data_IF_041580081645
#
_entry.id   IF_041580081645
#
_cell.length_a   1.000
_cell.length_b   1.000
_cell.length_c   1.000
_cell.angle_alpha   90.00
_cell.angle_beta   90.00
_cell.angle_gamma   90.00
#
_symmetry.space_group_name_H-M   'P 1'
#
loop_
_entity.id
_entity.type
_entity.pdbx_description
1 polymer ?
#
# COMPACT_ATOMS: atom_id res chain seq x y z
N UNK A 1 4.40 0.73 -26.46
CA UNK A 1 4.72 -0.68 -25.54
C UNK A 1 3.61 -0.10 -24.59
N UNK A 2 3.08 -1.18 -24.43
CA UNK A 2 1.38 -1.27 -23.47
C UNK A 2 2.21 -0.40 -21.90
N UNK A 3 0.59 -0.23 -21.35
CA UNK A 3 0.50 0.04 -19.75
C UNK A 3 0.71 -0.88 -19.25
N UNK A 4 1.86 -1.03 -18.30
CA UNK A 4 2.44 -2.12 -16.99
C UNK A 4 2.11 -1.46 -15.98
N UNK A 5 1.10 -2.43 -14.86
CA UNK A 5 1.26 -2.19 -13.83
C UNK A 5 2.26 -3.09 -12.84
N UNK A 6 3.30 -2.63 -11.84
CA UNK A 6 3.70 -3.60 -10.84
C UNK A 6 3.44 -3.31 -9.62
N UNK A 7 2.88 -4.26 -8.64
CA UNK A 7 2.55 -3.73 -7.31
C UNK A 7 3.61 -4.17 -6.35
N UNK A 8 4.07 -3.06 -5.71
CA UNK A 8 5.11 -2.84 -5.21
C UNK A 8 5.01 -4.09 -3.81
N UNK A 9 4.36 -3.11 -3.22
CA UNK A 9 3.86 -3.65 -1.36
C UNK A 9 2.31 -3.75 -1.29
N UNK A 10 1.91 -4.43 -0.51
CA UNK A 10 0.31 -4.74 -0.30
C UNK A 10 0.46 -5.97 0.63
N UNK A 11 -0.67 -6.28 1.62
CA UNK A 11 -1.21 -7.10 2.53
C UNK A 11 -0.69 -8.71 2.08
N UNK A 12 -1.21 -9.06 0.57
CA UNK A 12 -1.14 -9.95 0.00
C UNK A 12 0.63 -10.46 -0.57
N UNK A 13 1.28 -9.59 0.05
CA UNK A 13 3.22 -9.82 -0.70
C UNK A 13 3.55 -9.52 0.91
N UNK A 14 2.76 -9.41 2.00
CA UNK A 14 3.38 -9.55 3.10
C UNK A 14 4.00 -8.07 3.91
N UNK A 15 3.52 -6.83 3.53
CA UNK A 15 3.66 -5.92 4.07
C UNK A 15 2.27 -5.30 4.25
N UNK A 16 2.16 -3.60 4.83
CA UNK A 16 1.26 -3.20 4.88
C UNK A 16 1.29 -1.49 3.98
N UNK A 17 0.86 -1.70 2.85
CA UNK A 17 0.30 -0.44 2.11
C UNK A 17 -0.15 -0.93 0.51
N UNK A 18 -0.65 -0.15 -0.24
CA UNK A 18 -1.08 0.03 -0.99
C UNK A 18 -0.19 0.28 -2.54
N UNK A 19 0.96 0.34 -2.50
CA UNK A 19 1.95 0.92 -3.50
C UNK A 19 2.10 0.16 -5.14
N UNK A 20 2.51 0.95 -6.05
CA UNK A 20 2.18 0.58 -7.01
C UNK A 20 3.08 1.52 -8.35
N UNK A 21 3.73 0.73 -9.20
CA UNK A 21 4.10 1.29 -10.45
C UNK A 21 3.61 1.25 -11.32
N UNK A 22 2.61 2.49 -11.80
CA UNK A 22 2.29 2.04 -13.27
C UNK A 22 3.45 3.03 -14.35
N UNK A 23 3.62 2.33 -15.83
CA UNK A 23 4.24 2.87 -16.34
C UNK A 23 3.58 2.71 -17.91
N UNK A 24 3.56 4.10 -18.10
CA UNK A 24 3.13 4.59 -19.63
C UNK A 24 4.03 4.58 -20.44
N UNK A 25 3.26 4.70 -21.67
CA UNK A 25 4.51 5.04 -22.70
C UNK A 25 5.10 6.79 -22.72
N UNK A 26 4.63 7.66 -22.03
CA UNK A 26 5.04 8.98 -21.74
C UNK A 26 5.77 8.64 -19.61
N UNK A 27 5.32 8.28 -19.10
CA UNK A 27 5.04 8.59 -17.73
C UNK A 27 5.43 7.42 -16.75
N UNK A 28 6.24 7.32 -15.55
CA UNK A 28 6.42 6.46 -14.63
C UNK A 28 5.73 6.66 -13.38
N UNK A 29 4.60 5.98 -12.92
CA UNK A 29 4.04 6.61 -11.72
C UNK A 29 3.98 5.72 -10.87
N UNK A 30 4.51 6.58 -9.59
CA UNK A 30 4.17 5.49 -8.14
C UNK A 30 3.43 6.18 -7.52
N UNK A 31 2.45 5.27 -7.37
CA UNK A 31 1.07 5.52 -6.47
C UNK A 31 1.44 5.21 -4.61
N UNK A 32 1.37 5.88 -3.94
CA UNK A 32 1.40 5.65 -2.39
C UNK A 32 2.52 4.86 -1.94
N UNK A 33 3.82 5.57 -1.95
CA UNK A 33 4.98 5.30 -2.03
C UNK A 33 5.21 4.89 -0.21
N UNK A 34 4.30 4.18 0.51
CA UNK A 34 4.48 3.86 1.70
C UNK A 34 4.27 2.38 2.06
N UNK A 35 4.71 2.42 3.42
CA UNK A 35 5.04 0.96 3.92
C UNK A 35 4.39 1.31 5.42
N UNK A 36 4.01 0.08 6.18
CA UNK A 36 4.24 -0.01 7.51
C UNK A 36 3.90 -1.63 7.90
N UNK A 37 5.09 -1.85 8.65
CA UNK A 37 4.63 -3.24 9.51
C UNK A 37 3.46 -2.76 10.54
N UNK A 38 2.68 -3.58 11.02
CA UNK A 38 1.64 -3.35 12.12
C UNK A 38 2.63 -3.27 13.59
N UNK A 39 2.84 -2.42 13.70
CA UNK A 39 3.55 -2.32 15.25
C UNK A 39 3.90 -3.27 16.55
N UNK A 40 2.31 -3.13 16.66
CA UNK A 40 1.37 -4.39 17.94
C UNK A 40 0.30 -4.52 17.27
N UNK A 41 0.60 -5.77 17.06
CA UNK A 41 -0.88 -6.61 16.60
C UNK A 41 -1.11 -8.29 17.41
N UNK A 42 -2.07 -8.42 17.93
CA UNK A 42 -2.49 -9.92 18.74
C UNK A 42 -1.17 -9.61 20.19
N UNK A 43 -0.50 -8.58 20.57
CA UNK A 43 0.45 -8.38 21.67
C UNK A 43 1.19 -8.78 20.63
N UNK A 44 1.90 -8.78 19.63
CA UNK A 44 3.17 -9.13 18.86
C UNK A 44 3.75 -8.25 17.97
N UNK A 45 5.10 -8.10 18.20
CA UNK A 45 6.02 -6.86 17.42
C UNK A 45 5.58 -7.70 15.71
N UNK A 46 6.02 -7.11 14.80
CA UNK A 46 6.29 -7.58 13.52
C UNK A 46 7.48 -8.91 13.59
N UNK A 47 6.77 -10.20 13.03
CA UNK A 47 7.91 -10.87 13.04
C UNK A 47 9.20 -10.91 12.42
N UNK A 48 10.37 -11.33 12.49
CA UNK A 48 11.75 -10.69 11.43
C UNK A 48 11.32 -11.25 10.20
N UNK A 49 10.71 -12.16 10.00
CA UNK A 49 10.31 -12.29 8.58
C UNK A 49 9.73 -11.40 7.44
N UNK A 50 8.65 -10.72 8.73
CA UNK A 50 7.84 -9.24 8.22
C UNK A 50 8.83 -8.34 7.61
N UNK A 51 9.64 -8.09 8.83
CA UNK A 51 11.12 -7.44 8.80
C UNK A 51 12.00 -7.35 7.63
N UNK A 52 12.26 -8.90 7.15
CA UNK A 52 12.58 -8.84 5.66
C UNK A 52 12.02 -8.57 4.31
N UNK A 53 10.42 -9.10 4.37
CA UNK A 53 10.04 -8.56 3.45
C UNK A 53 9.59 -6.91 3.78
N UNK A 54 9.76 -5.87 4.97
CA UNK A 54 9.38 -4.83 4.53
C UNK A 54 10.78 -4.41 4.18
N UNK A 55 12.00 -4.67 4.51
CA UNK A 55 13.52 -4.62 4.01
C UNK A 55 13.32 -4.66 2.25
N UNK A 56 12.51 -5.55 1.74
CA UNK A 56 12.53 -5.77 0.26
C UNK A 56 12.06 -4.94 -0.30
N UNK A 57 10.31 -4.51 0.28
CA UNK A 57 9.65 -3.87 -0.66
C UNK A 57 10.10 -2.29 -0.64
N UNK A 58 10.43 -1.92 0.61
CA UNK A 58 11.29 -0.53 0.72
C UNK A 58 12.28 -0.13 -0.56
N UNK A 59 13.05 -1.62 -0.70
CA UNK A 59 14.15 -1.18 -1.73
C UNK A 59 13.41 -1.15 -2.79
N UNK A 60 12.46 -1.78 -3.19
CA UNK A 60 11.80 -1.75 -4.39
C UNK A 60 10.93 -0.43 -4.63
N UNK A 61 10.35 0.37 -3.62
CA UNK A 61 9.73 1.66 -3.72
C UNK A 61 10.64 2.34 -3.78
N UNK A 62 11.92 2.62 -3.24
CA UNK A 62 12.70 3.44 -3.76
C UNK A 62 13.62 3.37 -4.96
N UNK A 63 13.90 2.11 -5.04
CA UNK A 63 14.10 1.84 -6.58
C UNK A 63 13.24 2.19 -7.86
N UNK A 64 11.92 1.94 -7.26
CA UNK A 64 10.52 2.15 -8.85
C UNK A 64 10.70 4.17 -8.59
N UNK A 65 11.19 4.85 -7.10
CA UNK A 65 10.88 6.20 -7.12
C UNK A 65 12.30 7.08 -7.76
N UNK A 66 13.42 6.33 -8.13
CA UNK A 66 14.46 6.75 -9.03
C UNK A 66 14.32 7.32 -10.31
N UNK A 67 13.04 6.33 -11.07
CA UNK A 67 12.98 6.52 -12.11
C UNK A 67 11.69 7.27 -12.60
N UNK A 68 10.86 7.06 -11.09
CA UNK A 68 9.52 8.26 -11.13
C UNK A 68 9.57 9.29 -12.06
N UNK A 69 8.50 9.77 -13.07
CA UNK A 69 7.97 10.90 -13.62
C UNK A 69 7.27 11.78 -12.39
N UNK A 70 6.21 10.42 -11.60
CA UNK A 70 4.90 11.44 -11.13
C UNK A 70 4.80 10.60 -9.73
N UNK A 71 4.62 11.03 -8.94
CA UNK A 71 4.45 10.90 -7.54
C UNK A 71 2.76 11.00 -7.11
N UNK A 72 2.50 10.19 -6.30
CA UNK A 72 0.42 10.03 -6.05
C UNK A 72 0.45 9.64 -4.77
N UNK A 73 -0.18 10.50 -4.06
CA UNK A 73 -0.41 10.43 -2.49
C UNK A 73 -2.27 10.29 -2.41
N UNK A 74 -2.77 8.86 -2.43
CA UNK A 74 -4.33 8.89 -2.15
C UNK A 74 -4.44 9.71 -1.52
N UNK A 75 -3.96 9.03 -0.08
CA UNK A 75 -4.29 10.10 1.45
C UNK A 75 -2.51 10.02 1.98
N UNK A 76 -3.37 10.67 3.41
CA UNK A 76 -2.12 10.78 4.21
C UNK A 76 -2.32 9.68 5.47
N UNK A 77 -2.40 8.32 4.98
CA UNK A 77 -2.21 7.16 6.31
C UNK A 77 -0.47 6.98 5.75
N UNK A 78 0.07 5.82 7.41
CA UNK A 78 1.31 5.92 7.62
C UNK A 78 1.92 4.87 6.88
N UNK A 79 1.18 3.94 5.96
CA UNK A 79 1.15 2.68 4.94
C UNK A 79 1.17 2.91 3.55
N UNK A 80 0.99 4.26 3.32
CA UNK A 80 0.85 5.19 2.03
C UNK A 80 1.66 6.36 1.56
N UNK A 81 2.56 6.56 2.84
CA UNK A 81 3.13 7.44 2.67
C UNK A 81 5.06 7.27 3.53
N UNK A 82 5.97 7.85 2.85
CA UNK A 82 7.16 8.16 3.48
C UNK A 82 6.72 9.36 4.61
N UNK A 83 7.22 8.70 5.67
CA UNK A 83 7.40 9.31 7.36
C UNK A 83 8.75 9.83 7.59
N UNK A 84 8.40 11.53 8.47
CA UNK A 84 9.42 12.07 8.44
C UNK A 84 10.21 11.24 9.91
N UNK A 85 9.29 10.83 11.09
CA UNK A 85 9.93 10.29 11.94
C UNK A 85 9.60 8.87 11.91
N UNK A 86 9.80 8.32 10.57
CA UNK A 86 9.60 6.72 10.60
C UNK A 86 10.12 6.03 11.45
N UNK A 87 9.13 4.71 12.44
CA UNK A 87 10.11 3.47 13.13
C UNK A 87 10.72 2.69 12.02
N UNK A 88 11.23 1.75 12.44
CA UNK A 88 12.20 0.56 12.02
C UNK A 88 11.19 0.16 10.47
N UNK A 89 10.09 -0.07 10.60
CA UNK A 89 8.95 -0.89 9.99
C UNK A 89 8.70 -0.20 9.24
N UNK A 90 8.85 1.32 8.54
CA UNK A 90 7.78 2.00 8.45
C UNK A 90 8.90 3.27 7.21
N UNK A 91 8.85 3.23 5.90
CA UNK A 91 9.47 3.93 4.81
C UNK A 91 9.56 5.69 5.41
N UNK A 92 10.95 5.62 6.26
CA UNK A 92 11.98 6.97 6.45
C UNK A 92 11.80 8.18 4.95
N UNK A 93 11.27 9.35 5.35
CA UNK A 93 11.40 10.35 3.66
C UNK A 93 13.24 10.82 3.61
N UNK A 94 13.87 10.37 4.60
CA UNK A 94 15.26 10.57 4.68
C UNK A 94 15.84 10.10 3.38
N UNK A 95 15.16 8.62 3.41
CA UNK A 95 15.68 7.41 2.36
C UNK A 95 15.38 8.10 1.21
N UNK A 96 14.42 8.87 0.77
CA UNK A 96 14.04 9.00 -0.68
C UNK A 96 14.67 9.16 -1.31
N UNK A 97 15.14 8.78 -2.71
CA UNK A 97 16.35 9.41 -3.88
C UNK A 97 16.61 11.11 -3.84
N UNK A 98 17.65 11.05 -4.29
CA UNK A 98 18.19 12.52 -4.34
C UNK A 98 17.34 12.77 -5.78
N UNK A 99 16.45 14.04 -5.95
CA UNK A 99 15.92 14.63 -6.70
C UNK A 99 14.06 14.35 -6.35
N UNK A 100 14.07 13.04 -5.64
CA UNK A 100 12.30 13.19 -5.17
C UNK A 100 11.47 14.41 -5.53
N UNK A 101 11.98 14.85 -4.48
CA UNK A 101 11.26 16.65 -4.12
C UNK A 101 11.09 17.33 -5.70
N UNK A 102 11.82 17.17 -6.76
CA UNK A 102 11.69 17.39 -7.55
C UNK A 102 10.72 16.83 -8.94
N UNK A 103 10.12 15.89 -8.80
CA UNK A 103 8.99 14.91 -9.60
C UNK A 103 7.56 16.26 -9.50
N UNK A 104 7.23 15.54 -10.14
CA UNK A 104 6.08 16.10 -9.88
C UNK A 104 4.91 15.00 -8.98
N UNK A 105 4.37 15.58 -7.88
CA UNK A 105 3.86 15.34 -6.96
C UNK A 105 2.22 15.60 -6.75
N UNK A 106 0.82 14.13 -6.57
CA UNK A 106 -0.25 14.96 -6.83
C UNK A 106 -0.60 14.34 -5.20
N UNK A 107 -1.65 15.21 -4.70
CA UNK A 107 -2.53 14.66 -3.37
C UNK A 107 -3.46 15.16 -3.17
N UNK A 108 -4.51 14.87 -2.49
CA UNK A 108 -5.54 15.38 -2.24
C UNK A 108 -5.41 16.91 -1.37
N UNK A 109 -6.75 17.74 -1.14
CA UNK A 109 -6.56 18.71 -0.94
C UNK A 109 -6.34 18.59 1.11
N UNK A 110 -4.94 19.35 1.46
CA UNK A 110 -5.33 19.42 3.49
C UNK A 110 -6.27 19.39 3.94
N UNK A 111 -7.81 20.29 3.62
CA UNK A 111 -8.75 20.56 4.02
C UNK A 111 -9.14 19.32 4.74
N UNK A 112 -9.31 20.03 6.30
CA UNK A 112 -10.46 19.09 7.07
C UNK A 112 -9.66 17.83 7.55
N UNK A 113 -8.17 18.02 7.57
CA UNK A 113 -7.23 16.32 7.62
C UNK A 113 -7.23 16.76 9.17
N UNK A 114 -7.48 15.43 9.90
CA UNK A 114 -6.88 15.43 11.21
C UNK A 114 -5.69 15.67 11.52
N UNK A 115 -5.35 16.24 12.95
CA UNK A 115 -4.21 16.17 13.22
C UNK A 115 -2.81 15.69 13.00
N UNK A 116 -3.09 14.73 13.15
CA UNK A 116 -1.97 13.30 12.45
C UNK A 116 -1.49 13.61 10.81
N UNK A 117 -2.88 13.77 10.25
CA UNK A 117 -2.26 13.54 8.96
C UNK A 117 -1.83 14.73 8.16
N UNK A 118 -2.53 16.20 8.77
CA UNK A 118 -1.87 17.30 8.35
C UNK A 118 -0.39 17.49 8.67
N UNK A 119 0.11 17.02 10.13
CA UNK A 119 1.50 16.90 9.96
C UNK A 119 2.08 16.00 9.28
N UNK A 120 1.46 14.77 8.51
CA UNK A 120 2.23 14.11 7.26
C UNK A 120 2.39 14.78 6.73
N UNK A 121 1.15 15.67 5.84
CA UNK A 121 1.34 16.73 5.26
C UNK A 121 2.28 17.60 4.87
N UNK A 122 2.45 18.66 6.04
CA UNK A 122 3.15 19.56 6.23
C UNK A 122 4.83 18.78 6.10
N UNK A 123 4.95 17.43 6.38
CA UNK A 123 6.06 17.08 6.05
C UNK A 123 6.43 16.62 4.61
N UNK A 124 5.52 15.87 3.81
CA UNK A 124 5.77 15.91 2.65
C UNK A 124 5.73 17.33 1.52
N UNK A 125 5.24 18.54 2.14
CA UNK A 125 5.07 19.64 1.43
C UNK A 125 6.81 20.36 2.07
N UNK A 126 7.66 19.95 3.11
CA UNK A 126 8.60 20.38 3.21
C UNK A 126 9.55 19.63 1.93
N UNK A 127 9.31 18.61 1.62
CA UNK A 127 9.86 17.73 0.74
C UNK A 127 10.35 18.37 -0.31
N UNK A 128 8.58 18.04 -1.07
CA UNK A 128 8.14 18.26 -2.84
C UNK A 128 7.76 19.59 -2.97
N UNK A 129 8.14 20.68 -1.79
CA UNK A 129 7.75 22.45 -1.46
C UNK A 129 6.51 22.43 -2.85
N UNK A 130 6.13 23.40 -3.58
CA UNK A 130 5.38 23.81 -5.02
C UNK A 130 4.84 22.52 -5.65
N UNK A 131 5.96 21.52 -5.66
CA UNK A 131 5.36 20.57 -6.47
C UNK A 131 4.47 19.49 -6.26
N UNK A 132 4.02 19.74 -4.84
CA UNK A 132 3.51 18.97 -3.81
C UNK A 132 1.89 19.46 -4.17
N UNK A 133 1.45 19.31 -5.51
CA UNK A 133 -0.31 19.62 -5.93
C UNK A 133 -1.35 18.99 -5.67
N UNK A 134 -2.22 19.84 -5.20
CA UNK A 134 -3.39 19.49 -5.30
C UNK A 134 -4.27 18.94 -5.87
N UNK A 135 -4.93 17.45 -6.59
CA UNK A 135 -5.02 17.08 -7.53
C UNK A 135 -6.60 16.35 -7.50
N UNK A 136 -7.61 16.32 -6.46
CA UNK A 136 -8.39 16.02 -6.15
C UNK A 136 -9.86 16.57 -7.21
N UNK A 137 -10.45 15.93 -7.97
CA UNK A 137 -11.31 16.34 -9.60
C UNK A 137 -10.96 16.83 -10.11
N UNK A 138 -8.80 16.53 -10.59
CA UNK A 138 -9.02 17.30 -12.04
C UNK A 138 -8.74 16.29 -13.24
N UNK A 139 -8.76 16.67 -14.13
CA UNK A 139 -8.67 15.48 -15.24
C UNK A 139 -7.26 16.17 -15.91
N UNK A 140 -6.20 15.64 -16.52
CA UNK A 140 -5.17 15.76 -17.42
C UNK A 140 -4.78 14.88 -18.02
N UNK A 141 -5.60 14.57 -18.76
CA UNK A 141 -5.78 13.26 -20.11
C UNK A 141 -5.31 11.96 -19.72
N UNK A 142 -4.31 11.88 -19.52
CA UNK A 142 -3.16 10.65 -19.57
C UNK A 142 -3.76 10.42 -17.50
N UNK A 143 -3.39 11.66 -16.59
CA UNK A 143 -3.60 10.79 -15.53
C UNK A 143 -4.82 11.98 -15.06
N UNK A 144 -5.54 11.36 -14.29
CA UNK A 144 -7.21 11.97 -13.68
C UNK A 144 -7.48 11.27 -12.53
N UNK A 145 -7.75 12.24 -11.67
CA UNK A 145 -8.10 12.01 -10.20
C UNK A 145 -9.45 12.36 -9.52
N UNK A 146 -10.22 11.64 -8.70
CA UNK A 146 -11.67 11.45 -8.28
C UNK A 146 -11.91 12.83 -7.24
N UNK A 147 -12.90 12.75 -7.27
CA UNK A 147 -13.34 14.05 -5.99
C UNK A 147 -13.10 12.96 -4.54
N UNK A 148 -12.87 13.80 -3.65
CA UNK A 148 -12.94 13.28 -2.03
C UNK A 148 -13.58 12.30 -1.79
N UNK A 149 -13.54 10.71 -1.81
CA UNK A 149 -14.38 9.70 -0.89
C UNK A 149 -14.20 8.89 0.55
N UNK A 150 -15.22 8.78 1.07
CA UNK A 150 -15.00 8.38 2.33
C UNK A 150 -13.95 7.40 2.52
N UNK A 151 -12.92 6.97 2.97
CA UNK A 151 -11.65 6.23 3.47
C UNK A 151 -12.80 5.40 4.15
N UNK A 152 -13.48 4.22 3.25
CA UNK A 152 -14.60 3.60 3.66
C UNK A 152 -16.32 3.88 3.82
N UNK A 153 -16.75 3.70 5.11
CA UNK A 153 -17.93 3.95 5.28
C UNK A 153 -18.14 5.63 5.41
N UNK A 154 -19.00 6.10 5.21
CA UNK A 154 -19.35 7.32 5.42
C UNK A 154 -19.32 7.91 6.81
N UNK A 155 -19.19 9.00 7.14
CA UNK A 155 -18.84 9.52 8.55
C UNK A 155 -18.24 8.85 9.52
N UNK A 156 -17.07 7.88 8.56
CA UNK A 156 -15.96 6.80 9.81
C UNK A 156 -15.23 8.65 9.90
N UNK A 157 -14.13 7.93 11.23
CA UNK A 157 -12.75 8.49 11.35
C UNK A 157 -11.48 9.05 10.89
N UNK A 158 -11.73 7.71 9.31
CA UNK A 158 -10.78 7.05 8.32
C UNK A 158 -10.31 8.18 7.16
N UNK A 159 -11.21 9.43 7.67
CA UNK A 159 -10.94 10.58 6.85
C UNK A 159 -11.63 10.20 5.00
N UNK A 160 -10.92 10.83 4.13
CA UNK A 160 -11.13 10.89 2.59
C UNK A 160 -10.08 10.26 1.99
N UNK A 161 -10.45 9.87 0.94
CA UNK A 161 -9.16 8.94 -0.31
C UNK A 161 -9.67 9.87 -1.72
N UNK A 162 -8.53 10.12 -2.67
CA UNK A 162 -8.68 10.81 -4.03
C UNK A 162 -8.10 9.42 -4.65
N UNK A 163 -8.82 8.66 -5.49
CA UNK A 163 -8.44 7.52 -6.37
C UNK A 163 -8.01 8.28 -7.76
N UNK A 164 -7.39 7.59 -8.38
CA UNK A 164 -6.40 7.61 -9.69
C UNK A 164 -6.21 6.83 -10.66
N UNK A 165 -6.52 7.95 -11.55
CA UNK A 165 -7.09 7.00 -13.32
C UNK A 165 -5.90 7.22 -13.81
N UNK A 166 -5.67 5.84 -14.74
CA UNK A 166 -4.28 6.42 -15.69
C UNK A 166 -4.73 5.60 -17.07
N UNK A 167 -4.51 6.50 -17.66
CA UNK A 167 -4.80 5.60 -19.52
C UNK A 167 -3.58 5.77 -20.57
N UNK A 168 -3.69 4.75 -21.16
CA UNK A 168 -3.00 4.68 -22.23
C UNK A 168 -2.96 3.46 -23.09
N UNK A 169 -2.72 4.17 -24.75
CA UNK A 169 -3.15 3.36 -25.51
C UNK A 169 -4.57 2.41 -25.25
N UNK A 170 -5.90 3.10 -24.74
CA UNK A 170 -6.81 2.35 -24.67
C UNK A 170 -6.87 1.05 -23.25
N UNK A 171 -6.32 1.15 -22.55
CA UNK A 171 -5.75 0.48 -21.28
C UNK A 171 -6.69 1.67 -20.40
N UNK A 172 -7.11 1.19 -19.58
CA UNK A 172 -7.50 2.16 -17.97
C UNK A 172 -7.35 1.49 -16.65
N UNK A 173 -6.48 1.75 -16.26
CA UNK A 173 -6.53 1.31 -14.85
C UNK A 173 -6.67 2.41 -13.69
N UNK A 174 -7.54 2.13 -12.83
CA UNK A 174 -7.62 2.55 -11.13
C UNK A 174 -6.71 2.22 -10.10
N UNK A 175 -6.49 2.88 -9.52
CA UNK A 175 -5.96 2.87 -8.62
C UNK A 175 -6.98 3.59 -7.08
N UNK A 176 -7.78 2.51 -5.98
CA UNK A 176 -8.84 3.13 -5.50
C UNK A 176 -8.14 2.75 -4.11
N UNK A 177 -7.38 3.24 -3.52
CA UNK A 177 -7.32 3.17 -2.14
C UNK A 177 -7.65 4.40 -1.45
N UNK A 178 -8.33 4.01 -0.42
CA UNK A 178 -9.23 2.82 0.10
C UNK A 178 -10.60 3.14 0.63
N UNK A 179 -11.20 2.76 -0.51
CA UNK A 179 -12.00 2.91 -0.49
C UNK A 179 -13.16 2.02 0.43
N UNK A 180 -12.60 1.07 0.31
CA UNK A 180 -12.85 -0.39 1.10
C UNK A 180 -14.68 -1.10 0.42
N UNK A 181 -14.87 -0.29 -0.44
CA UNK A 181 -16.03 -0.81 -0.92
C UNK A 181 -17.27 -0.47 -0.29
N UNK A 182 -17.48 0.52 0.82
CA UNK A 182 -18.41 1.32 1.90
C UNK A 182 -18.92 1.99 1.43
N UNK A 183 -19.20 2.06 -0.12
CA UNK A 183 -18.91 3.97 -0.70
C UNK A 183 -19.75 3.61 -2.08
N UNK A 184 -21.54 3.95 -2.24
CA UNK A 184 -21.78 3.46 -3.83
C UNK A 184 -21.51 4.22 -4.51
N UNK A 185 -21.18 5.34 -4.22
CA UNK A 185 -20.64 6.79 -5.24
C UNK A 185 -19.01 6.79 -5.67
N UNK A 186 -18.28 5.94 -4.89
CA UNK A 186 -17.22 5.51 -5.39
C UNK A 186 -16.84 4.87 -6.31
N UNK A 187 -17.47 3.40 -6.58
CA UNK A 187 -17.80 2.51 -7.02
C UNK A 187 -18.57 2.84 -7.85
N UNK A 188 -19.59 3.71 -8.07
CA UNK A 188 -20.07 4.19 -9.34
C UNK A 188 -19.11 4.99 -10.48
N UNK A 189 -18.28 5.89 -9.21
CA UNK A 189 -17.12 6.89 -10.06
C UNK A 189 -16.24 5.58 -11.12
N UNK A 190 -15.58 4.91 -9.94
CA UNK A 190 -15.00 3.62 -11.04
C UNK A 190 -15.65 3.17 -11.99
N UNK A 191 -16.67 2.80 -12.05
CA UNK A 191 -17.32 2.34 -13.35
C UNK A 191 -17.91 2.98 -14.79
N UNK A 192 -17.85 4.87 -13.94
CA UNK A 192 -17.64 5.28 -15.00
C UNK A 192 -16.80 6.18 -15.82
N UNK A 193 -15.52 5.55 -15.01
CA UNK A 193 -13.89 5.71 -15.18
C UNK A 193 -13.83 4.51 -16.64
N UNK A 194 -14.70 3.62 -16.54
CA UNK A 194 -14.42 2.50 -17.79
C UNK A 194 -13.45 1.50 -17.13
N UNK A 195 -12.82 1.41 -16.48
CA UNK A 195 -10.98 0.77 -15.87
C UNK A 195 -11.32 -0.63 -16.88
N UNK A 196 -9.98 -1.18 -17.17
CA UNK A 196 -9.75 -2.00 -17.76
C UNK A 196 -9.33 -3.31 -16.68
N UNK A 197 -8.82 -2.08 -16.06
CA UNK A 197 -7.97 -3.09 -14.63
C UNK A 197 -8.28 -2.12 -13.20
N UNK A 198 -8.99 -2.57 -12.32
CA UNK A 198 -8.69 -1.98 -10.69
C UNK A 198 -8.14 -2.13 -9.69
N UNK A 199 -7.41 -1.93 -9.18
CA UNK A 199 -6.54 -2.51 -8.08
C UNK A 199 -6.83 -1.00 -6.88
N UNK A 200 -7.67 -2.15 -6.19
CA UNK A 200 -8.56 -0.98 -4.73
C UNK A 200 -8.26 -1.77 -3.27
N UNK A 201 -8.97 -1.29 -2.20
CA UNK A 201 -8.79 -2.16 -1.02
C UNK A 201 -9.92 -2.48 -0.70
N UNK A 202 -9.98 -4.01 -0.39
CA UNK A 202 -11.14 -4.00 -0.12
C UNK A 202 -11.87 -3.90 1.31
N UNK A 203 -13.06 -4.80 1.90
CA UNK A 203 -13.71 -4.43 3.16
C UNK A 203 -12.70 -4.91 4.33
N UNK A 204 -12.53 -4.19 5.40
CA UNK A 204 -12.03 -4.52 6.77
C UNK A 204 -12.38 -5.77 7.54
N UNK A 205 -12.71 -7.13 7.28
CA UNK A 205 -13.41 -8.04 7.32
C UNK A 205 -12.96 -8.44 9.17
N UNK A 206 -11.77 -7.99 9.00
CA UNK A 206 -10.94 -8.37 10.54
C UNK A 206 -11.45 -7.56 11.76
N UNK A 207 -12.67 -6.53 11.44
CA UNK A 207 -12.91 -5.12 12.29
C UNK A 207 -14.08 -5.49 12.79
N UNK A 208 -14.39 -5.84 14.38
CA UNK A 208 -15.94 -6.31 14.48
C UNK A 208 -16.53 -5.24 14.58
N UNK A 209 -16.36 -4.36 14.32
CA UNK A 209 -17.32 -3.04 13.94
C UNK A 209 -17.79 -2.86 12.70
N UNK A 210 -17.47 -3.84 11.97
CA UNK A 210 -17.94 -3.65 10.64
C UNK A 210 -18.97 -4.72 10.37
N UNK A 211 -20.44 -3.78 10.56
CA UNK A 211 -21.58 -4.39 10.91
C UNK A 211 -22.03 -5.19 9.77
N UNK A 212 -23.04 -5.87 9.73
CA UNK A 212 -23.88 -6.98 8.52
C UNK A 212 -23.95 -6.26 7.11
N UNK A 213 -24.68 -4.76 7.51
CA UNK A 213 -25.57 -4.33 6.15
C UNK A 213 -24.00 -3.44 5.54
N UNK A 214 -23.02 -3.17 6.41
CA UNK A 214 -21.58 -2.56 5.38
C UNK A 214 -20.94 -3.73 5.27
N UNK A 215 -20.85 -5.25 5.37
CA UNK A 215 -20.44 -6.55 5.52
C UNK A 215 -21.43 -6.58 3.81
N UNK A 216 -22.55 -6.82 3.62
CA UNK A 216 -23.61 -6.63 2.51
C UNK A 216 -22.97 -5.36 1.43
N UNK A 217 -23.06 -4.52 1.77
CA UNK A 217 -22.88 -3.03 0.66
C UNK A 217 -21.75 -3.56 0.40
N UNK A 218 -20.23 -3.83 0.72
CA UNK A 218 -19.23 -4.15 0.51
C UNK A 218 -19.49 -5.20 -0.66
N UNK A 219 -19.89 -6.38 -0.29
CA UNK A 219 -20.25 -7.59 -1.28
C UNK A 219 -21.41 -6.88 -2.41
N UNK A 220 -22.30 -6.37 -2.60
CA UNK A 220 -22.68 -5.95 -3.80
C UNK A 220 -21.85 -5.11 -4.61
N UNK A 221 -20.85 -4.08 -3.83
CA UNK A 221 -19.99 -3.52 -4.67
C UNK A 221 -18.84 -3.68 -4.87
N UNK A 222 -18.66 -5.23 -4.40
CA UNK A 222 -17.42 -5.65 -5.45
C UNK A 222 -18.19 -6.65 -6.49
N UNK A 223 -19.36 -7.15 -6.33
CA UNK A 223 -20.13 -7.77 -7.46
C UNK A 223 -20.50 -6.57 -8.81
N UNK A 224 -20.55 -5.65 -8.30
CA UNK A 224 -20.92 -4.40 -9.62
C UNK A 224 -19.48 -3.91 -10.29
N UNK A 225 -18.15 -4.07 -9.25
CA UNK A 225 -17.06 -3.69 -10.03
C UNK A 225 -16.78 -4.95 -10.85
N UNK A 226 -16.80 -6.14 -10.51
CA UNK A 226 -16.87 -7.32 -11.30
C UNK A 226 -17.36 -7.73 -12.18
N UNK A 227 -18.90 -6.99 -12.43
CA UNK A 227 -19.55 -6.52 -13.81
C UNK A 227 -19.08 -6.13 -14.67
N UNK A 228 -18.39 -5.36 -14.15
CA UNK A 228 -18.09 -3.54 -14.87
C UNK A 228 -16.40 -3.68 -15.15
N UNK A 229 -15.96 -4.43 -14.72
CA UNK A 229 -14.47 -3.94 -14.80
C UNK A 229 -14.06 -5.56 -15.57
N UNK A 230 -12.31 -5.12 -16.40
CA UNK A 230 -12.38 -6.46 -16.75
C UNK A 230 -11.38 -7.28 -15.91
N UNK A 231 -10.40 -6.77 -15.47
CA UNK A 231 -9.28 -7.22 -14.30
C UNK A 231 -9.71 -6.48 -13.09
N UNK A 232 -10.03 -6.97 -11.78
CA UNK A 232 -10.65 -6.45 -10.37
C UNK A 232 -9.15 -7.52 -9.29
N UNK A 233 -8.51 -6.57 -8.77
CA UNK A 233 -7.28 -6.76 -7.77
C UNK A 233 -7.69 -6.30 -6.35
N UNK A 234 -8.23 -6.71 -5.45
CA UNK A 234 -8.63 -6.74 -3.97
C UNK A 234 -7.75 -7.37 -3.09
N UNK A 235 -7.11 -5.75 -2.02
CA UNK A 235 -6.02 -6.62 -1.32
C UNK A 235 -6.17 -5.76 0.03
N UNK A 236 -5.24 -4.92 0.87
CA UNK A 236 -5.30 -4.27 1.83
C UNK A 236 -5.56 -4.94 2.93
N UNK A 237 -6.97 -3.76 3.45
CA UNK A 237 -7.85 -4.17 4.23
C UNK A 237 -8.48 -5.66 4.59
N UNK A 238 -8.52 -5.91 3.27
CA UNK A 238 -9.05 -7.06 2.97
C UNK A 238 -8.16 -8.59 3.58
N UNK A 239 -7.07 -8.34 3.35
CA UNK A 239 -6.12 -9.56 3.46
C UNK A 239 -5.26 -8.95 4.62
N UNK A 240 -6.17 -8.43 5.87
CA UNK A 240 -5.08 -8.01 6.95
C UNK A 240 -5.82 -9.68 8.20
N UNK A 241 -6.64 -10.29 7.62
CA UNK A 241 -7.49 -11.58 8.18
C UNK A 241 -7.24 -12.86 6.41
N UNK A 242 -7.37 -13.81 7.00
CA UNK A 242 -7.15 -15.04 6.41
C UNK A 242 -8.56 -15.48 5.29
N UNK A 243 -9.64 -14.44 6.25
CA UNK A 243 -10.90 -15.14 5.54
C UNK A 243 -11.20 -14.07 4.76
N UNK A 244 -10.09 -12.91 4.63
CA UNK A 244 -10.43 -12.12 3.27
C UNK A 244 -9.69 -12.84 1.92
N UNK A 245 -9.27 -14.37 1.82
CA UNK A 245 -8.82 -15.04 0.71
C UNK A 245 -10.27 -16.03 -0.01
N UNK A 246 -11.16 -16.57 1.88
CA UNK A 246 -12.27 -17.11 1.30
C UNK A 246 -13.72 -16.15 0.64
N UNK A 247 -13.31 -14.51 1.21
CA UNK A 247 -14.36 -13.91 0.49
C UNK A 247 -13.65 -13.69 -0.75
N UNK A 248 -12.32 -13.44 -1.46
CA UNK A 248 -12.18 -13.26 -3.04
C UNK A 248 -12.68 -14.45 -3.38
N UNK A 249 -12.26 -15.85 -3.40
CA UNK A 249 -12.73 -16.76 -3.45
C UNK A 249 -14.27 -16.80 -3.96
N UNK A 250 -14.97 -16.46 -3.17
CA UNK A 250 -16.40 -16.76 -2.92
C UNK A 250 -16.73 -15.59 -3.90
N UNK A 251 -16.47 -13.77 -4.58
CA UNK A 251 -16.41 -13.11 -5.58
C UNK A 251 -16.28 -13.71 -6.50
N UNK A 252 -15.20 -14.53 -6.59
CA UNK A 252 -14.95 -14.91 -8.38
C UNK A 252 -15.83 -16.12 -8.37
N UNK A 253 -16.48 -17.04 -7.63
CA UNK A 253 -17.05 -17.85 -7.67
C UNK A 253 -18.34 -17.69 -8.14
N UNK A 254 -18.94 -16.85 -7.31
CA UNK A 254 -20.35 -15.83 -7.85
C UNK A 254 -20.37 -15.27 -8.73
N UNK A 255 -18.98 -14.33 -9.30
CA UNK A 255 -19.23 -13.85 -10.70
C UNK A 255 -18.83 -14.82 -12.39
N UNK A 256 -18.22 -15.99 -11.83
CA UNK A 256 -18.01 -16.98 -12.83
C UNK A 256 -16.75 -16.26 -13.62
N UNK A 257 -15.69 -15.64 -13.01
CA UNK A 257 -14.65 -15.23 -13.17
C UNK A 257 -14.02 -14.41 -12.09
N UNK A 258 -12.17 -14.17 -12.44
CA UNK A 258 -11.62 -14.59 -11.58
C UNK A 258 -11.32 -13.46 -10.89
N UNK A 259 -11.00 -12.76 -9.68
CA UNK A 259 -10.73 -11.55 -9.17
C UNK A 259 -9.74 -12.35 -8.21
N UNK A 260 -8.45 -11.04 -7.97
CA UNK A 260 -7.27 -11.51 -7.54
C UNK A 260 -7.34 -10.99 -6.85
N UNK A 261 -6.17 -11.07 -5.32
CA UNK A 261 -5.46 -9.99 -4.57
C UNK A 261 -3.98 -10.22 -5.70
N UNK A 262 -3.06 -8.81 -5.33
CA UNK A 262 -1.94 -8.37 -5.62
C UNK A 262 -1.17 -9.58 -5.94
N UNK A 263 -0.73 -10.38 -4.66
CA UNK A 263 0.27 -11.44 -4.96
C UNK A 263 -0.32 -12.31 -6.13
N UNK A 264 -1.12 -13.14 -6.27
CA UNK A 264 -1.74 -13.33 -7.51
C UNK A 264 -1.61 -12.97 -8.40
N UNK A 265 -2.33 -11.80 -9.19
CA UNK A 265 -1.91 -10.87 -9.99
C UNK A 265 -0.05 -10.51 -10.70
N UNK A 266 0.49 -10.36 -9.23
CA UNK A 266 1.73 -10.30 -9.67
C UNK A 266 2.00 -11.94 -9.87
N UNK A 267 1.90 -12.90 -10.07
CA UNK A 267 2.41 -14.24 -9.88
C UNK A 267 3.26 -14.83 -9.48
N UNK A 268 3.17 -14.27 -8.08
CA UNK A 268 4.05 -14.17 -6.59
C UNK A 268 3.05 -15.29 -5.79
N UNK A 269 3.65 -15.58 -4.78
CA UNK A 269 3.27 -16.34 -3.71
C UNK A 269 2.83 -15.57 -2.79
N UNK A 270 1.25 -16.41 -2.20
CA UNK A 270 0.23 -14.79 -1.48
C UNK A 270 1.10 -15.08 -0.03
N UNK A 271 1.61 -14.23 0.83
CA UNK A 271 2.07 -13.82 2.15
C UNK A 271 1.20 -13.03 2.68
N UNK A 272 0.17 -13.51 3.39
CA UNK A 272 -0.11 -13.12 4.80
C UNK A 272 0.35 -12.77 5.93
N UNK A 273 1.38 -12.18 6.15
CA UNK A 273 2.32 -12.41 7.08
C UNK A 273 1.85 -11.59 8.81
N UNK A 274 0.67 -10.97 8.17
CA UNK A 274 0.85 -10.22 9.33
C UNK A 274 -1.11 -11.05 10.03
N UNK A 275 -1.48 -11.29 9.18
CA UNK A 275 -2.56 -11.81 9.30
C UNK A 275 -2.15 -13.06 10.28
N UNK A 276 -1.31 -13.82 9.43
CA UNK A 276 -0.77 -15.36 10.53
C UNK A 276 0.29 -15.09 11.46
N UNK A 277 0.10 -13.52 12.05
CA UNK A 277 1.60 -13.23 12.66
C UNK A 277 1.60 -14.53 13.90
N UNK A 278 0.14 -14.55 14.98
CA UNK A 278 0.52 -15.44 15.61
C UNK A 278 1.01 -17.01 15.37
N UNK A 279 0.69 -17.60 14.25
CA UNK A 279 0.99 -19.26 13.47
C UNK A 279 2.89 -18.57 13.28
N UNK A 280 3.03 -17.58 12.88
CA UNK A 280 4.36 -17.46 12.51
C UNK A 280 5.48 -17.41 13.49
N UNK A 281 4.69 -16.62 14.83
CA UNK A 281 5.79 -17.06 16.03
C UNK A 281 5.60 -18.12 16.84
N UNK A 282 4.65 -19.17 16.63
CA UNK A 282 4.66 -20.42 16.88
C UNK A 282 5.02 -21.45 16.37
N UNK A 283 5.69 -21.48 14.70
CA UNK A 283 6.32 -22.25 13.75
C UNK A 283 7.96 -21.56 14.17
N UNK A 284 7.96 -20.09 13.96
CA UNK A 284 9.13 -19.78 14.10
C UNK A 284 9.42 -18.81 15.28
N UNK A 285 9.90 -19.61 16.55
CA UNK A 285 9.75 -18.73 17.48
C UNK A 285 10.90 -17.65 17.58
N UNK A 286 10.49 -16.25 17.92
CA UNK A 286 11.79 -15.50 18.04
C UNK A 286 12.24 -15.32 19.53
N UNK A 287 13.74 -15.38 19.46
CA UNK A 287 14.44 -15.26 20.63
C UNK A 287 13.69 -14.08 21.51
N UNK A 288 13.79 -14.43 22.82
CA UNK A 288 13.82 -13.28 24.08
C UNK A 288 14.41 -12.21 23.78
N UNK A 289 14.56 -11.08 24.18
CA UNK A 289 15.35 -9.63 22.89
C UNK A 289 15.81 -8.96 21.74
N UNK A 290 15.00 -10.45 20.81
CA UNK A 290 15.61 -10.20 19.72
C UNK A 290 14.96 -8.58 19.39
N UNK A 291 14.41 -8.00 19.34
CA UNK A 291 13.86 -7.08 19.03
C UNK A 291 14.75 -5.75 19.63
N UNK A 292 14.80 -5.88 20.52
CA UNK A 292 16.07 -4.92 21.44
C UNK A 292 17.41 -5.44 20.47
N UNK A 293 18.00 -6.85 20.29
CA UNK A 293 19.23 -6.64 19.86
C UNK A 293 18.81 -6.01 18.06
N UNK A 294 17.69 -5.80 17.45
CA UNK A 294 17.79 -5.64 16.29
C UNK A 294 17.86 -4.38 16.38
N UNK A 295 17.05 -3.77 17.46
CA UNK A 295 17.38 -1.95 17.27
C UNK A 295 18.71 -1.44 17.56
N UNK A 296 19.19 -2.03 18.12
CA UNK A 296 20.81 -1.93 18.46
C UNK A 296 21.66 -2.24 17.70
N UNK A 297 21.72 -2.77 16.23
CA UNK A 297 22.28 -3.85 15.37
C UNK A 297 22.85 -4.39 15.67
N UNK A 298 22.83 -5.68 17.23
CA UNK A 298 23.31 -6.46 17.29
C UNK A 298 22.68 -8.05 16.68
N UNK A 299 21.67 -7.61 16.07
CA UNK A 299 21.28 -8.95 15.25
C UNK A 299 20.63 -8.33 14.03
N UNK A 300 20.02 -9.52 12.97
CA UNK A 300 19.58 -8.91 11.70
C UNK A 300 18.41 -10.23 11.16
N UNK A 301 17.49 -9.79 10.17
CA UNK A 301 17.05 -10.77 9.44
C UNK A 301 17.45 -11.77 8.09
N UNK A 302 18.79 -11.86 8.22
CA UNK A 302 19.22 -12.56 7.11
C UNK A 302 18.66 -14.31 6.94
N UNK A 303 18.87 -14.89 8.74
CA UNK A 303 18.64 -16.12 8.70
C UNK A 303 16.72 -16.11 8.08
N UNK A 304 15.92 -15.08 7.97
CA UNK A 304 14.77 -15.02 7.70
C UNK A 304 14.24 -14.96 6.40
N UNK A 305 15.75 -14.42 5.51
CA UNK A 305 15.23 -14.78 3.55
C UNK A 305 15.39 -16.26 3.44
N UNK A 306 15.91 -17.16 4.13
CA UNK A 306 15.91 -18.14 3.42
C UNK A 306 14.27 -18.74 3.54
N UNK A 307 13.71 -18.72 4.35
CA UNK A 307 12.46 -18.95 4.83
C UNK A 307 11.47 -18.20 3.69
N UNK A 308 11.84 -16.91 2.91
CA UNK A 308 10.92 -16.05 1.83
C UNK A 308 11.60 -16.72 0.44
N UNK A 309 12.23 -17.44 0.49
CA UNK A 309 12.84 -17.92 -1.23
C UNK A 309 11.77 -19.27 -1.90
N UNK A 310 10.96 -18.63 -2.33
CA UNK A 310 10.67 -18.91 -4.24
C UNK A 310 10.63 -17.92 -5.21
N UNK A 311 11.67 -17.66 -5.32
CA UNK A 311 12.17 -16.21 -6.21
C UNK A 311 12.57 -14.85 -5.32
N UNK A 312 13.31 -14.83 -5.27
CA UNK A 312 14.32 -13.36 -4.25
C UNK A 312 14.39 -13.02 -6.28
N UNK A 313 13.57 -11.35 -6.24
CA UNK A 313 14.44 -10.43 -7.17
C UNK A 313 15.74 -9.23 -6.68
N UNK A 314 17.07 -9.50 -7.24
CA UNK A 314 17.60 -8.73 -7.13
C UNK A 314 19.03 -9.72 -5.95
N UNK A 315 20.33 -10.18 -6.64
CA UNK A 315 20.61 -10.79 -5.45
C UNK A 315 21.41 -9.72 -4.23
N UNK A 316 21.24 -10.17 -2.72
CA UNK A 316 21.74 -9.44 -1.72
C UNK A 316 23.34 -9.28 -1.40
N UNK A 317 23.71 -8.00 -2.54
CA UNK A 317 25.19 -7.85 -2.62
C UNK A 317 25.52 -7.14 -1.01
N UNK A 318 26.22 -7.80 -0.33
CA UNK A 318 26.70 -8.00 1.09
C UNK A 318 26.34 -5.87 1.62
N UNK A 319 25.74 -5.78 1.89
CA UNK A 319 25.42 -4.37 3.37
C UNK A 319 25.54 -4.96 4.72
N UNK A 320 26.27 -3.62 6.09
CA UNK A 320 25.54 -4.28 7.09
C UNK A 320 24.24 -4.37 7.01
N UNK A 321 23.21 -5.38 6.98
CA UNK A 321 22.04 -4.97 7.62
C UNK A 321 21.89 -4.93 9.16
N UNK A 322 21.58 -3.75 9.86
CA UNK A 322 21.46 -3.55 11.21
C UNK A 322 21.44 -2.12 11.07
N UNK A 323 20.12 -1.36 11.31
CA UNK A 323 20.06 0.01 11.88
C UNK A 323 20.91 1.28 10.83
N UNK A 324 21.69 0.43 10.24
CA UNK A 324 22.76 1.58 9.37
C UNK A 324 22.09 2.30 8.13
N UNK A 325 20.90 3.01 8.67
CA UNK A 325 20.29 3.93 8.20
C UNK A 325 20.11 5.23 8.72
N UNK A 326 20.80 5.01 9.92
CA UNK A 326 21.07 5.99 11.12
C UNK A 326 22.57 6.34 10.57
N UNK A 327 22.72 7.29 9.70
CA UNK A 327 23.95 8.17 9.97
C UNK A 327 24.58 8.87 11.04
N UNK A 328 25.48 8.37 12.06
CA UNK A 328 25.84 9.35 13.49
C UNK A 328 25.74 10.48 13.75
N UNK A 329 25.05 10.99 14.51
CA UNK A 329 24.94 12.20 15.24
C UNK A 329 23.60 12.81 15.59
N UNK A 330 22.84 13.31 16.51
CA UNK A 330 22.97 13.69 17.59
C UNK A 330 22.52 13.08 18.96
N UNK A 331 23.16 12.62 19.95
CA UNK A 331 23.29 12.43 21.47
C UNK A 331 21.76 13.50 21.55
N UNK A 332 21.30 12.19 22.97
CA UNK A 332 20.81 12.27 24.42
C UNK A 332 20.56 14.15 24.33
N UNK A 333 19.15 14.21 24.44
CA UNK A 333 18.56 15.13 25.73
C UNK A 333 17.15 15.16 25.78
#
# INVERSE_FOLDING_TARGET
>A
MGMTIDILGTESLGVRGLCCLVETSERRIVIDPGIALGYVRHGLLPHPMQIAMGIMVRRRILAALKTATDVVFSHFHGDHIPLANANPYQLDIRHLPPGTGSRRCWCPSATSLLPGMRNRFDNLMRVFGLKLRVAQGLDLGEISFSPLYPHGACESRGGSVMMTRVTDHGHVFVHASDIQLLDDRAVDHIIEWRPTTVFAAGPPLYRDQLGAAEREQAWRNAVRLVENVGNVILDHHLLRCVEGLEWLKALSEHAGRRVYCAAEWMGRPVRLLEARRVELYEEMPVPAGWHARYRDAETDVRAYFEGLSANPPVPYAGGRIGVGEFLAGSSRQ
#
